data_IF_784897697588
#
_entry.id   IF_784897697588
#
_cell.length_a   1.000
_cell.length_b   1.000
_cell.length_c   1.000
_cell.angle_alpha   90.00
_cell.angle_beta   90.00
_cell.angle_gamma   90.00
#
_symmetry.space_group_name_H-M   'P 1'
#
loop_
_entity.id
_entity.type
_entity.pdbx_description
1 polymer ?
#
# COMPACT_ATOMS: atom_id res chain seq x y z
N UNK A 1 8.45 -19.94 7.04
CA UNK A 1 7.73 -19.16 5.38
C UNK A 1 9.57 -19.08 5.27
N UNK A 2 10.54 -18.72 5.39
CA UNK A 2 11.98 -18.58 4.87
C UNK A 2 11.98 -20.37 3.80
N UNK A 3 11.49 -21.56 4.88
CA UNK A 3 11.94 -22.81 3.88
C UNK A 3 11.07 -23.22 2.63
N UNK A 4 9.83 -22.46 3.08
CA UNK A 4 8.71 -22.03 2.00
C UNK A 4 9.36 -21.59 0.83
N UNK A 5 9.71 -20.14 1.03
CA UNK A 5 10.57 -18.99 -0.16
C UNK A 5 11.23 -19.98 -0.60
N UNK A 6 12.41 -20.45 -0.09
CA UNK A 6 13.90 -20.56 -0.54
C UNK A 6 13.54 -22.31 -0.83
N UNK A 7 12.86 -23.10 -0.88
CA UNK A 7 12.86 -24.53 -0.88
C UNK A 7 13.50 -24.72 -2.48
N UNK A 8 14.41 -25.77 -2.19
CA UNK A 8 14.84 -26.14 -3.88
C UNK A 8 15.51 -25.00 -4.14
N UNK A 9 16.15 -23.64 -3.58
CA UNK A 9 16.62 -22.59 -4.36
C UNK A 9 17.94 -22.63 -3.03
N UNK A 10 17.74 -22.52 -2.34
CA UNK A 10 18.91 -22.58 -0.95
C UNK A 10 19.39 -23.84 -0.11
N UNK A 11 20.30 -24.48 0.39
CA UNK A 11 20.90 -25.61 0.62
C UNK A 11 20.42 -25.90 2.29
N UNK A 12 20.56 -24.55 2.93
CA UNK A 12 20.08 -24.34 4.38
C UNK A 12 18.59 -23.64 4.47
N UNK A 13 17.61 -24.23 3.26
CA UNK A 13 16.55 -23.57 3.46
C UNK A 13 15.92 -23.45 4.74
N UNK A 14 15.22 -22.83 5.53
CA UNK A 14 14.55 -22.93 6.69
C UNK A 14 15.26 -23.11 7.57
N UNK A 15 16.53 -23.05 7.81
CA UNK A 15 17.80 -22.97 8.97
C UNK A 15 18.21 -21.76 9.03
N UNK A 16 18.94 -21.41 10.43
CA UNK A 16 19.37 -20.26 10.60
C UNK A 16 21.07 -20.79 9.69
N UNK A 17 21.51 -19.56 9.26
CA UNK A 17 23.17 -19.27 8.78
C UNK A 17 23.85 -19.91 9.62
N UNK A 18 24.87 -20.77 9.05
CA UNK A 18 25.99 -21.16 9.96
C UNK A 18 27.91 -21.00 9.87
N UNK A 19 27.58 -20.07 8.40
CA UNK A 19 28.51 -19.27 7.95
C UNK A 19 28.44 -17.80 8.40
N UNK A 20 29.58 -16.98 8.07
CA UNK A 20 29.71 -15.62 8.34
C UNK A 20 28.74 -14.74 6.65
N UNK A 21 27.88 -14.05 6.78
CA UNK A 21 27.49 -13.29 5.75
C UNK A 21 27.79 -11.88 5.95
N UNK A 22 27.52 -10.96 5.23
CA UNK A 22 27.48 -9.38 5.22
C UNK A 22 26.20 -9.19 4.41
N UNK A 23 25.87 -7.97 4.61
CA UNK A 23 24.77 -7.03 3.53
C UNK A 23 25.94 -6.42 2.49
N UNK A 24 25.47 -6.52 0.91
CA UNK A 24 25.93 -5.83 0.12
C UNK A 24 24.88 -5.52 -0.95
N UNK A 25 25.57 -4.04 -1.59
CA UNK A 25 24.68 -3.49 -2.66
C UNK A 25 26.00 -3.50 -3.78
N UNK A 26 25.79 -4.42 -4.59
CA UNK A 26 26.64 -5.25 -6.07
C UNK A 26 27.71 -5.70 -5.41
N UNK A 27 29.30 -5.14 -5.34
CA UNK A 27 30.34 -5.43 -4.67
C UNK A 27 30.56 -4.86 -3.42
N UNK A 28 29.83 -3.90 -2.87
CA UNK A 28 30.21 -3.21 -2.17
C UNK A 28 29.63 -3.65 -0.78
N UNK A 29 30.24 -3.74 0.18
CA UNK A 29 29.91 -4.62 1.74
C UNK A 29 29.71 -2.82 2.25
N UNK A 30 28.30 -3.49 2.76
CA UNK A 30 27.52 -2.35 3.26
C UNK A 30 27.90 -2.46 5.16
N UNK A 31 27.73 -4.04 5.27
CA UNK A 31 28.07 -4.02 6.54
C UNK A 31 28.51 -5.95 6.83
N UNK A 32 28.96 -6.28 8.12
CA UNK A 32 29.03 -7.58 8.03
C UNK A 32 27.77 -7.72 9.28
N UNK A 33 27.45 -9.00 8.92
CA UNK A 33 26.39 -9.60 9.88
C UNK A 33 26.89 -9.91 11.18
N UNK A 34 26.05 -10.17 12.50
CA UNK A 34 26.69 -10.85 13.75
C UNK A 34 27.38 -11.60 13.76
N UNK A 35 28.58 -12.32 13.88
CA UNK A 35 28.43 -13.80 14.06
C UNK A 35 27.87 -14.94 14.16
N UNK A 36 27.15 -15.90 13.29
CA UNK A 36 26.59 -17.14 12.82
C UNK A 36 26.11 -17.34 14.46
N UNK A 37 27.10 -17.82 15.27
CA UNK A 37 26.65 -18.69 16.50
C UNK A 37 25.48 -17.74 17.44
N UNK A 38 25.69 -16.54 17.57
CA UNK A 38 24.58 -15.32 18.08
C UNK A 38 23.12 -15.15 17.13
N UNK A 39 22.73 -15.38 15.80
CA UNK A 39 22.02 -15.56 15.31
C UNK A 39 20.90 -15.86 16.25
N UNK A 40 20.98 -17.48 16.65
CA UNK A 40 19.49 -17.78 17.43
C UNK A 40 19.50 -16.83 18.41
N UNK A 41 20.47 -16.57 19.49
CA UNK A 41 19.97 -15.67 20.35
C UNK A 41 19.07 -14.32 20.26
N UNK A 42 20.04 -13.25 18.97
CA UNK A 42 19.59 -12.39 18.20
C UNK A 42 18.36 -12.38 17.57
N UNK A 43 17.59 -13.46 17.27
CA UNK A 43 16.41 -13.55 16.49
C UNK A 43 15.03 -14.00 17.88
N UNK A 44 15.85 -14.85 18.78
CA UNK A 44 14.60 -14.44 19.92
C UNK A 44 14.67 -13.49 20.68
N UNK A 45 15.51 -12.54 20.85
CA UNK A 45 15.55 -11.29 21.36
C UNK A 45 14.40 -10.09 20.78
N UNK A 46 14.86 -10.63 19.29
CA UNK A 46 13.99 -9.53 18.73
C UNK A 46 12.56 -9.84 18.49
N UNK A 47 12.15 -10.88 18.71
CA UNK A 47 10.56 -11.66 18.56
C UNK A 47 10.25 -11.32 19.91
N UNK A 48 10.65 -11.58 21.07
CA UNK A 48 10.39 -10.99 22.45
C UNK A 48 10.22 -9.45 22.86
N UNK A 49 11.39 -8.82 22.25
CA UNK A 49 11.29 -7.52 22.17
C UNK A 49 9.78 -7.28 21.51
N UNK A 50 9.14 -7.34 20.49
CA UNK A 50 8.51 -7.25 19.66
C UNK A 50 7.24 -7.74 20.16
N UNK A 51 7.51 -8.57 20.65
CA UNK A 51 6.09 -8.86 21.83
C UNK A 51 6.00 -8.10 22.91
N UNK A 52 6.61 -7.90 23.47
CA UNK A 52 6.72 -6.59 24.77
C UNK A 52 6.30 -5.68 24.71
N UNK A 53 6.70 -4.60 23.51
CA UNK A 53 6.62 -3.29 22.65
C UNK A 53 4.91 -3.17 22.15
N UNK A 54 4.58 -4.60 22.04
CA UNK A 54 3.05 -4.62 21.49
C UNK A 54 1.88 -3.89 21.62
N UNK A 55 1.30 -2.61 20.80
CA UNK A 55 0.39 -1.51 21.59
C UNK A 55 1.53 -0.84 22.29
N UNK A 56 2.34 -0.38 22.37
CA UNK A 56 2.93 0.51 23.09
C UNK A 56 3.95 0.90 21.97
N UNK A 57 4.55 0.57 21.17
CA UNK A 57 4.97 1.57 19.78
C UNK A 57 4.13 1.19 18.82
N UNK A 58 3.83 2.33 18.24
CA UNK A 58 3.11 2.67 16.99
C UNK A 58 3.20 1.60 15.94
N UNK A 59 2.70 0.69 15.04
CA UNK A 59 2.72 -0.58 13.95
C UNK A 59 4.02 0.31 13.06
N UNK A 60 3.78 1.25 12.26
CA UNK A 60 4.55 2.24 11.25
C UNK A 60 6.43 2.02 12.13
N UNK A 61 6.42 2.46 13.19
CA UNK A 61 7.41 2.44 14.08
C UNK A 61 8.03 1.39 14.02
N UNK A 62 7.06 0.11 15.16
CA UNK A 62 7.47 -1.37 15.34
C UNK A 62 8.00 -2.27 14.09
N UNK A 63 7.16 -1.99 13.10
CA UNK A 63 7.67 -2.68 11.44
C UNK A 63 8.90 -2.22 10.88
N UNK A 64 8.95 -0.95 10.71
CA UNK A 64 10.62 -0.09 10.76
C UNK A 64 11.94 -0.56 11.08
N UNK A 65 11.84 -0.92 12.74
CA UNK A 65 12.24 -1.42 13.21
C UNK A 65 12.71 -2.69 13.30
N UNK A 66 11.56 -3.91 13.24
CA UNK A 66 11.63 -5.26 13.14
C UNK A 66 12.35 -5.17 11.72
N UNK A 67 11.77 -5.03 10.58
CA UNK A 67 12.86 -4.71 9.48
C UNK A 67 14.59 -4.61 9.76
N UNK A 68 14.95 -3.57 9.75
CA UNK A 68 16.02 -2.62 10.06
C UNK A 68 16.94 -4.32 11.30
N UNK A 69 16.50 -4.44 12.22
CA UNK A 69 16.74 -4.97 13.06
C UNK A 69 17.33 -6.61 12.54
N UNK A 70 16.26 -7.64 11.81
CA UNK A 70 16.11 -8.27 11.05
C UNK A 70 16.82 -8.23 9.72
N UNK A 71 17.26 -7.02 8.75
CA UNK A 71 18.41 -7.03 8.06
C UNK A 71 19.76 -7.05 8.44
N UNK A 72 19.95 -6.60 9.84
CA UNK A 72 20.74 -6.61 10.27
C UNK A 72 21.36 -7.48 11.12
N UNK A 73 20.60 -8.57 11.77
CA UNK A 73 21.02 -9.83 12.13
C UNK A 73 21.11 -10.93 11.21
N UNK A 74 20.68 -10.97 9.98
CA UNK A 74 21.05 -11.45 8.76
C UNK A 74 21.10 -13.04 8.70
N UNK A 75 19.29 -13.37 8.98
CA UNK A 75 19.67 -14.70 9.77
C UNK A 75 19.87 -16.29 8.55
N UNK A 76 19.79 -15.60 7.51
CA UNK A 76 19.73 -16.77 6.37
C UNK A 76 20.94 -17.01 5.65
N UNK A 77 21.52 -17.54 5.01
CA UNK A 77 22.07 -17.11 4.06
C UNK A 77 21.92 -16.50 2.47
N UNK A 78 20.77 -16.74 2.17
CA UNK A 78 19.77 -16.22 1.19
C UNK A 78 18.48 -16.12 1.96
N UNK A 79 17.78 -14.71 0.74
CA UNK A 79 16.32 -14.30 1.10
C UNK A 79 15.92 -13.23 2.47
N UNK A 80 16.65 -13.09 3.21
CA UNK A 80 16.59 -11.77 4.22
C UNK A 80 16.31 -10.71 4.00
N UNK A 81 16.54 -9.92 2.80
CA UNK A 81 15.79 -8.83 2.36
C UNK A 81 13.66 -9.11 1.97
N UNK A 82 14.20 -10.41 1.47
CA UNK A 82 12.77 -10.87 1.47
C UNK A 82 11.55 -10.85 2.37
N UNK A 83 12.32 -11.81 3.41
CA UNK A 83 11.77 -11.94 4.84
C UNK A 83 11.44 -10.82 5.53
N UNK A 84 12.54 -9.94 5.51
CA UNK A 84 12.03 -8.34 6.46
C UNK A 84 10.86 -7.96 5.52
N UNK A 85 10.52 -7.32 4.37
CA UNK A 85 9.76 -6.67 3.19
C UNK A 85 8.53 -8.05 4.09
N UNK A 86 8.45 -9.52 3.87
CA UNK A 86 7.17 -9.75 4.32
C UNK A 86 6.77 -10.13 5.85
N UNK A 87 8.13 -9.47 6.71
CA UNK A 87 7.64 -8.98 8.28
C UNK A 87 6.95 -7.99 8.62
N UNK A 88 7.02 -7.21 7.76
CA UNK A 88 6.88 -5.48 7.42
C UNK A 88 5.76 -5.50 7.13
N UNK A 89 5.19 -5.89 6.04
CA UNK A 89 3.94 -6.04 5.29
C UNK A 89 3.32 -6.74 6.74
N UNK A 90 3.55 -8.00 7.07
CA UNK A 90 2.68 -8.67 8.25
C UNK A 90 2.23 -7.98 9.42
N UNK A 91 3.31 -6.94 10.20
CA UNK A 91 3.09 -6.37 11.40
C UNK A 91 2.20 -5.30 10.86
N UNK A 92 2.28 -4.56 10.08
CA UNK A 92 1.38 -3.52 9.35
C UNK A 92 -0.22 -4.02 9.04
N UNK A 93 -0.24 -4.89 8.50
CA UNK A 93 -1.63 -5.83 7.97
C UNK A 93 -2.23 -6.50 9.18
N UNK A 94 -1.44 -6.51 10.14
CA UNK A 94 -2.03 -6.76 11.52
C UNK A 94 -2.70 -5.52 12.01
N UNK A 95 -2.60 -4.56 11.71
CA UNK A 95 -2.62 -3.18 12.15
C UNK A 95 -3.92 -2.73 11.41
N UNK A 96 -4.04 -2.77 9.86
CA UNK A 96 -4.43 -1.91 9.04
C UNK A 96 -4.34 -3.23 7.64
N UNK A 97 -5.75 -3.63 7.70
CA UNK A 97 -5.62 -4.23 6.59
C UNK A 97 -5.12 -4.17 5.30
N UNK A 98 -5.46 -2.55 5.04
CA UNK A 98 -4.93 -1.84 3.39
C UNK A 98 -3.40 -2.47 3.10
N UNK A 99 -2.70 -2.32 4.26
CA UNK A 99 -1.55 -2.78 4.22
C UNK A 99 -0.99 -4.25 3.30
N UNK A 100 -1.54 -5.10 3.04
CA UNK A 100 -1.83 -6.05 1.76
C UNK A 100 -1.50 -5.96 1.01
N UNK A 101 -2.10 -4.71 0.50
CA UNK A 101 -2.54 -4.04 -1.10
C UNK A 101 -1.53 -2.68 -1.32
N UNK A 102 -0.31 -2.41 -0.27
CA UNK A 102 0.43 -1.73 -0.54
C UNK A 102 1.72 -2.05 -0.80
N UNK A 103 2.08 -1.69 -2.15
CA UNK A 103 3.40 -2.71 -3.01
C UNK A 103 4.99 -1.91 -1.93
N UNK A 104 5.15 -2.57 -0.79
CA UNK A 104 5.68 -1.80 -0.02
C UNK A 104 7.50 -2.06 -0.80
N UNK A 105 7.45 -3.79 -1.23
CA UNK A 105 8.06 -4.24 -2.07
C UNK A 105 9.12 -3.71 -3.35
N UNK A 106 7.84 -3.14 -3.92
CA UNK A 106 8.27 -2.33 -5.32
C UNK A 106 8.27 -1.24 -4.94
N UNK A 107 8.12 -0.11 -3.97
CA UNK A 107 8.61 1.09 -3.63
C UNK A 107 10.18 0.93 -3.04
N UNK A 108 10.82 -0.28 -2.25
CA UNK A 108 12.00 -0.52 -1.88
C UNK A 108 12.90 -0.68 -3.04
N UNK A 109 12.40 -1.35 -3.76
CA UNK A 109 13.15 -1.65 -4.93
C UNK A 109 13.52 -0.70 -6.25
N UNK A 110 12.75 0.26 -6.27
CA UNK A 110 12.79 1.93 -6.68
C UNK A 110 13.82 2.25 -6.09
N UNK A 111 13.99 2.37 -5.32
CA UNK A 111 15.17 3.34 -4.46
C UNK A 111 15.80 2.42 -3.28
N UNK A 112 16.28 1.67 -4.17
CA UNK A 112 16.89 0.20 -3.34
C UNK A 112 18.80 1.12 -3.23
N UNK A 113 19.51 1.84 -3.42
CA UNK A 113 20.36 2.95 -3.44
C UNK A 113 20.31 4.10 -1.98
N UNK A 114 19.11 4.08 -1.82
CA UNK A 114 18.58 4.89 -1.08
C UNK A 114 18.44 4.05 0.39
N UNK A 115 17.89 2.61 0.67
CA UNK A 115 17.60 1.94 1.30
C UNK A 115 18.77 1.50 1.48
N UNK A 116 19.87 0.96 0.57
CA UNK A 116 21.20 0.31 1.26
C UNK A 116 22.28 1.76 1.93
N UNK A 117 21.92 3.16 1.34
CA UNK A 117 22.58 3.94 2.28
C UNK A 117 21.75 4.11 3.64
N UNK A 118 20.68 4.20 3.61
CA UNK A 118 19.85 4.46 5.33
C UNK A 118 20.57 3.24 6.39
N UNK A 119 20.58 1.53 5.66
CA UNK A 119 20.99 0.93 6.30
C UNK A 119 22.34 0.90 6.50
N UNK A 120 23.62 1.51 5.93
CA UNK A 120 25.00 1.56 6.08
C UNK A 120 25.01 2.88 6.94
N UNK A 121 24.56 3.74 7.17
CA UNK A 121 24.61 4.68 8.07
C UNK A 121 23.74 4.67 9.16
N UNK A 122 22.76 3.79 9.48
CA UNK A 122 21.93 3.23 10.71
C UNK A 122 23.15 2.45 11.50
N UNK A 123 24.25 1.82 10.43
CA UNK A 123 25.05 0.85 11.07
C UNK A 123 26.31 1.94 11.81
N UNK A 124 26.67 2.50 10.95
CA UNK A 124 27.55 3.63 11.39
C UNK A 124 27.22 4.44 13.02
N UNK A 125 26.16 4.95 12.49
CA UNK A 125 25.68 5.20 13.81
C UNK A 125 25.64 4.69 15.00
N UNK A 126 24.76 3.71 15.01
CA UNK A 126 24.27 2.87 16.02
C UNK A 126 23.18 2.87 16.26
N UNK A 127 22.16 3.01 15.43
CA UNK A 127 20.96 3.91 15.62
C UNK A 127 19.87 3.53 14.21
N UNK A 128 18.84 3.22 14.68
CA UNK A 128 17.76 3.31 12.99
C UNK A 128 17.08 3.84 13.29
N UNK A 129 17.01 5.36 13.32
CA UNK A 129 16.44 6.49 13.27
C UNK A 129 16.32 6.95 11.85
N UNK A 130 17.49 6.70 10.98
CA UNK A 130 17.49 6.78 9.51
C UNK A 130 16.75 5.92 8.51
N UNK A 131 17.04 5.01 9.41
CA UNK A 131 16.02 3.84 8.20
C UNK A 131 14.38 3.92 8.67
N UNK A 132 14.05 4.32 9.56
CA UNK A 132 12.63 4.92 10.10
C UNK A 132 12.23 5.66 9.61
N UNK A 133 13.23 6.79 8.81
CA UNK A 133 12.64 8.22 8.32
C UNK A 133 12.64 7.58 6.98
N UNK A 134 13.10 6.66 6.49
CA UNK A 134 13.69 6.44 5.00
C UNK A 134 12.00 5.55 4.67
N UNK A 135 11.74 4.14 5.45
CA UNK A 135 10.37 3.55 5.59
C UNK A 135 9.41 4.52 5.61
N UNK A 136 8.78 5.51 6.61
CA UNK A 136 8.15 5.92 6.81
C UNK A 136 7.77 6.67 5.31
N UNK A 137 9.44 7.59 4.73
CA UNK A 137 8.69 8.66 3.54
C UNK A 137 8.45 7.48 2.61
N UNK A 138 8.59 6.46 2.41
CA UNK A 138 8.36 5.22 1.20
C UNK A 138 7.10 4.91 1.10
N UNK A 139 6.41 4.98 2.57
CA UNK A 139 4.84 4.44 2.83
C UNK A 139 4.20 5.72 2.29
N UNK A 140 4.53 6.97 3.09
CA UNK A 140 3.82 8.06 2.44
C UNK A 140 3.40 8.17 0.92
N UNK A 141 4.94 8.50 0.30
CA UNK A 141 4.89 8.54 -0.88
C UNK A 141 3.83 7.37 -1.84
N UNK A 142 3.75 6.38 -1.44
CA UNK A 142 3.13 5.55 -1.85
C UNK A 142 1.10 5.75 -1.65
N UNK A 143 1.61 5.97 -0.60
CA UNK A 143 -0.09 6.51 0.12
C UNK A 143 -0.92 7.74 -1.10
N UNK A 144 0.36 9.14 -1.13
CA UNK A 144 -0.19 9.98 -2.34
C UNK A 144 0.06 9.22 -3.59
N UNK A 145 0.63 8.40 -3.80
CA UNK A 145 0.65 8.07 -5.13
C UNK A 145 -0.72 6.97 -5.66
N UNK A 146 -0.94 6.85 -4.33
CA UNK A 146 -2.40 6.19 -4.85
C UNK A 146 -3.56 6.70 -4.49
N UNK A 147 -3.67 7.74 -3.02
CA UNK A 147 -4.64 9.31 -3.34
C UNK A 147 -4.64 9.62 -4.83
N UNK A 148 -3.61 10.10 -5.56
CA UNK A 148 -3.38 10.82 -6.33
C UNK A 148 -4.23 9.76 -7.75
N UNK A 149 -4.04 8.73 -7.62
CA UNK A 149 -4.66 7.56 -8.64
C UNK A 149 -5.84 7.64 -8.27
N UNK A 150 -6.63 7.46 -7.19
CA UNK A 150 -8.28 7.51 -6.46
C UNK A 150 -8.63 8.51 -7.53
N UNK A 151 -7.78 9.53 -6.81
CA UNK A 151 -8.17 11.40 -7.16
C UNK A 151 -8.41 11.46 -8.70
N UNK A 152 -7.20 10.47 -9.59
CA UNK A 152 -7.63 10.76 -11.01
C UNK A 152 -8.61 10.10 -12.02
N UNK A 153 -8.61 8.34 -10.98
CA UNK A 153 -10.12 7.87 -11.28
C UNK A 153 -11.16 8.41 -11.02
N UNK A 154 -11.40 9.22 -10.02
CA UNK A 154 -12.55 10.05 -9.03
C UNK A 154 -12.36 11.35 -9.82
N UNK A 155 -11.21 11.67 -10.31
CA UNK A 155 -10.93 13.11 -11.01
C UNK A 155 -11.81 12.87 -12.31
N UNK A 156 -12.20 11.99 -12.90
CA UNK A 156 -13.20 11.83 -13.58
C UNK A 156 -14.76 12.01 -13.32
N UNK A 157 -14.78 12.73 -12.47
CA UNK A 157 -16.42 13.53 -11.97
C UNK A 157 -15.98 14.78 -12.31
N UNK A 158 -16.60 14.70 -13.75
CA UNK A 158 -16.33 16.04 -14.17
C UNK A 158 -17.22 16.91 -13.04
N UNK A 159 -17.09 18.30 -13.12
CA UNK A 159 -17.89 19.40 -12.56
C UNK A 159 -19.17 19.14 -12.45
N UNK A 160 -19.57 18.74 -13.75
CA UNK A 160 -21.12 18.16 -14.30
C UNK A 160 -21.49 16.82 -13.35
N UNK A 161 -20.28 16.16 -13.34
CA UNK A 161 -20.96 14.87 -12.65
C UNK A 161 -21.04 15.59 -11.02
N UNK A 162 -20.44 16.15 -10.45
CA UNK A 162 -20.59 16.61 -8.83
C UNK A 162 -21.86 17.34 -8.96
N UNK A 163 -22.01 18.39 -9.93
CA UNK A 163 -23.36 19.15 -9.81
C UNK A 163 -24.88 18.17 -9.72
N UNK A 164 -24.28 17.29 -10.69
CA UNK A 164 -25.93 16.69 -10.94
C UNK A 164 -25.81 15.48 -9.73
N UNK A 165 -25.02 14.95 -8.65
CA UNK A 165 -24.94 14.13 -8.03
C UNK A 165 -24.80 15.10 -6.84
N UNK A 166 -25.16 16.40 -6.76
CA UNK A 166 -25.08 17.48 -5.40
C UNK A 166 -27.13 17.50 -5.52
N UNK A 167 -27.73 17.66 -6.83
CA UNK A 167 -29.18 17.95 -7.19
C UNK A 167 -30.18 16.26 -6.69
N UNK A 168 -29.29 15.56 -6.70
CA UNK A 168 -30.12 14.05 -6.06
C UNK A 168 -29.75 13.56 -5.06
N UNK A 169 -30.79 13.07 -4.58
CA UNK A 169 -30.94 12.78 -2.90
C UNK A 169 -30.98 11.05 -3.25
N UNK A 170 -30.02 10.34 -2.41
CA UNK A 170 -30.34 8.57 -2.43
C UNK A 170 -31.45 8.40 -2.34
N UNK A 171 -31.75 7.35 -3.05
CA UNK A 171 -32.78 6.54 -3.06
C UNK A 171 -34.41 7.04 -3.65
N UNK A 172 -33.90 8.68 -4.04
CA UNK A 172 -35.35 9.66 -4.66
C UNK A 172 -35.00 8.69 -6.48
N UNK A 173 -36.45 9.21 -7.27
CA UNK A 173 -36.35 8.60 -8.54
C UNK A 173 -36.75 10.05 -8.89
N UNK A 174 -35.64 10.55 -10.25
CA UNK A 174 -35.80 12.11 -11.31
C UNK A 174 -35.73 11.55 -12.54
N UNK A 175 -37.11 12.40 -13.13
CA UNK A 175 -36.70 12.77 -14.47
C UNK A 175 -35.43 13.21 -15.09
N UNK A 176 -35.16 12.90 -16.23
CA UNK A 176 -34.61 14.11 -17.23
C UNK A 176 -34.75 15.33 -17.05
N UNK A 177 -35.70 15.95 -17.24
CA UNK A 177 -36.51 16.97 -17.06
C UNK A 177 -36.49 17.81 -15.63
N UNK A 178 -36.71 17.22 -14.15
CA UNK A 178 -36.50 17.66 -13.17
C UNK A 178 -35.16 17.68 -12.93
N UNK A 179 -34.20 16.57 -13.12
CA UNK A 179 -32.65 17.22 -13.22
C UNK A 179 -32.54 18.51 -13.56
N UNK A 180 -32.69 18.49 -14.97
CA UNK A 180 -32.42 19.46 -15.86
C UNK A 180 -32.54 21.03 -15.42
N UNK A 181 -34.29 21.12 -14.81
CA UNK A 181 -34.37 22.30 -14.08
C UNK A 181 -33.46 22.55 -13.05
N UNK A 182 -33.77 21.36 -11.57
CA UNK A 182 -32.24 21.49 -10.72
C UNK A 182 -31.20 22.23 -11.04
N UNK A 183 -30.73 21.70 -12.22
CA UNK A 183 -29.59 22.10 -12.31
C UNK A 183 -29.22 23.31 -13.57
N UNK A 184 -30.80 24.24 -13.92
CA UNK A 184 -30.65 24.99 -15.04
C UNK A 184 -30.27 24.83 -16.38
N UNK A 185 -30.32 23.75 -16.86
CA UNK A 185 -30.05 23.54 -17.91
C UNK A 185 -31.20 23.64 -19.06
N UNK A 186 -30.90 23.83 -20.16
CA UNK A 186 -31.73 24.12 -21.37
C UNK A 186 -31.55 22.84 -22.57
N UNK A 187 -30.01 22.77 -22.67
CA UNK A 187 -30.15 21.72 -23.60
C UNK A 187 -30.27 20.26 -23.43
N UNK A 188 -30.89 19.62 -23.80
CA UNK A 188 -31.66 17.84 -23.26
C UNK A 188 -30.41 17.14 -23.71
N UNK A 189 -29.54 17.13 -24.57
CA UNK A 189 -28.27 16.45 -25.32
C UNK A 189 -27.18 17.23 -24.70
N UNK A 190 -26.87 18.06 -24.74
CA UNK A 190 -25.44 18.42 -23.72
C UNK A 190 -25.85 17.76 -21.98
N UNK A 191 -27.47 17.85 -21.39
CA UNK A 191 -27.46 17.07 -20.68
C UNK A 191 -27.17 15.51 -20.75
N UNK A 192 -27.56 15.16 -21.46
CA UNK A 192 -27.24 13.84 -21.81
C UNK A 192 -25.83 13.09 -21.45
N UNK A 193 -25.08 13.96 -22.62
CA UNK A 193 -23.64 14.03 -23.09
C UNK A 193 -22.69 14.16 -21.72
N UNK A 194 -22.69 14.84 -21.08
CA UNK A 194 -22.13 15.72 -20.18
C UNK A 194 -22.60 15.07 -18.84
N UNK A 195 -23.45 14.36 -18.29
CA UNK A 195 -24.31 14.48 -17.00
C UNK A 195 -24.45 13.00 -16.96
N UNK A 196 -25.80 12.49 -17.69
CA UNK A 196 -26.15 11.55 -17.57
C UNK A 196 -25.19 10.12 -18.03
N UNK A 197 -24.81 10.43 -19.35
CA UNK A 197 -24.02 9.14 -19.72
C UNK A 197 -22.57 8.82 -18.97
N UNK A 198 -21.95 9.88 -18.74
CA UNK A 198 -20.66 9.76 -17.61
C UNK A 198 -21.44 8.91 -16.19
N UNK A 199 -22.41 9.39 -15.63
CA UNK A 199 -22.63 9.11 -14.34
C UNK A 199 -23.33 7.63 -14.48
N UNK A 200 -23.83 7.46 -15.08
CA UNK A 200 -24.37 5.67 -15.72
C UNK A 200 -22.99 5.21 -15.59
N UNK A 201 -22.01 5.40 -16.67
CA UNK A 201 -21.06 4.29 -17.15
C UNK A 201 -20.38 4.45 -15.45
N UNK A 202 -20.43 5.50 -14.55
CA UNK A 202 -19.64 5.14 -13.33
C UNK A 202 -20.23 5.01 -12.77
N UNK A 203 -21.32 3.81 -12.43
CA UNK A 203 -22.72 3.42 -12.05
C UNK A 203 -23.15 4.26 -10.70
N UNK A 204 -22.74 5.75 -10.79
CA UNK A 204 -23.29 6.72 -9.59
C UNK A 204 -24.53 6.92 -9.58
N UNK A 205 -24.93 6.36 -10.66
CA UNK A 205 -26.72 6.39 -10.91
C UNK A 205 -27.20 5.47 -11.88
N UNK A 206 -28.27 4.67 -11.80
CA UNK A 206 -28.89 3.89 -11.98
C UNK A 206 -30.17 4.31 -12.93
N UNK A 207 -30.67 3.80 -13.89
CA UNK A 207 -31.80 3.54 -15.31
C UNK A 207 -32.74 3.05 -14.30
N UNK A 208 -34.30 3.47 -14.08
CA UNK A 208 -35.29 2.77 -13.72
C UNK A 208 -35.85 1.77 -14.52
N UNK A 209 -35.30 2.14 -15.87
CA UNK A 209 -36.07 0.74 -16.98
C UNK A 209 -34.86 0.90 -17.96
N UNK A 210 -33.68 0.07 -17.48
CA UNK A 210 -32.64 0.34 -18.52
C UNK A 210 -32.72 -1.09 -19.66
N UNK A 211 -33.72 -1.46 -19.90
CA UNK A 211 -34.18 -2.26 -21.46
C UNK A 211 -34.92 -1.11 -22.18
N UNK A 212 -34.79 -0.16 -21.69
CA UNK A 212 -35.96 0.86 -22.60
C UNK A 212 -35.48 2.14 -22.00
N UNK A 213 -33.99 2.92 -22.64
CA UNK A 213 -33.00 3.90 -22.03
C UNK A 213 -34.27 5.44 -22.62
N UNK A 214 -35.00 5.25 -23.53
CA UNK A 214 -35.30 6.22 -24.20
C UNK A 214 -36.79 6.34 -23.91
N UNK A 215 -37.50 5.33 -23.13
CA UNK A 215 -39.11 5.61 -22.60
C UNK A 215 -39.02 6.77 -21.80
N UNK A 216 -40.48 7.07 -21.86
CA UNK A 216 -41.10 8.46 -21.19
C UNK A 216 -41.22 8.11 -19.93
N UNK A 217 -40.85 7.07 -19.57
CA UNK A 217 -41.19 6.64 -17.84
C UNK A 217 -39.49 6.83 -17.48
N UNK A 218 -38.58 6.98 -18.08
CA UNK A 218 -37.50 6.15 -17.90
C UNK A 218 -36.97 7.47 -16.47
N UNK A 219 -36.78 7.15 -15.35
CA UNK A 219 -36.21 7.56 -14.28
C UNK A 219 -34.60 7.05 -13.88
N UNK A 220 -34.10 7.91 -13.58
CA UNK A 220 -32.88 8.10 -12.40
C UNK A 220 -32.74 7.94 -11.17
N UNK A 221 -31.89 7.30 -10.76
CA UNK A 221 -31.82 7.08 -9.06
C UNK A 221 -30.32 6.90 -8.66
N UNK A 222 -29.98 7.91 -7.87
CA UNK A 222 -28.42 7.96 -7.40
C UNK A 222 -27.88 6.76 -6.61
N UNK A 223 -27.21 5.57 -6.59
CA UNK A 223 -26.61 4.26 -6.06
C UNK A 223 -25.58 4.91 -4.52
#
# INVERSE_FOLDING_TARGET
>A
FHGIMTKYIVEESGDFRRGEEGVFNGEQCIFMAPPAQFVPQLMNELFDWMKEVDGEVHPLILSSVFHYEFVFIHPFTDGNGRMARLWHTAILSKWNPIFEYIPIESQIEKFQDDYYDAIAKCHVEGESTLFIEFMLSQIDKILDELSNQMDEDNGQLTESIKKLLNVMEYDVSYTSKMLMEKLGLHSKEGFRRNYLRPAIKMNLIRMTIPDKPNSRNQRYVRD
#
